data_IF_667365055994
#
_entry.id   IF_667365055994
#
_cell.length_a   1.000
_cell.length_b   1.000
_cell.length_c   1.000
_cell.angle_alpha   90.00
_cell.angle_beta   90.00
_cell.angle_gamma   90.00
#
_symmetry.space_group_name_H-M   'P 1'
#
loop_
_entity.id
_entity.type
_entity.pdbx_description
1 polymer ?
#
# COMPACT_ATOMS: atom_id res chain seq x y z
N UNK A 1 39.30 -16.22 43.75
CA UNK A 1 39.25 -15.35 43.00
C UNK A 1 38.25 -15.86 41.62
N UNK A 2 37.37 -15.26 41.73
CA UNK A 2 35.79 -15.63 40.74
C UNK A 2 36.04 -14.12 39.30
N UNK A 3 36.61 -14.69 38.20
CA UNK A 3 36.07 -13.71 37.44
C UNK A 3 34.85 -14.28 37.15
N UNK A 4 33.99 -12.76 36.43
CA UNK A 4 32.73 -12.87 36.22
C UNK A 4 32.88 -13.24 34.88
N UNK A 5 31.91 -13.81 34.42
CA UNK A 5 31.71 -14.38 33.31
C UNK A 5 31.17 -13.40 32.33
N UNK A 6 31.99 -12.86 31.14
CA UNK A 6 31.12 -11.64 30.35
C UNK A 6 29.77 -12.31 29.91
N UNK A 7 28.48 -12.31 30.07
CA UNK A 7 27.86 -12.12 29.04
C UNK A 7 27.57 -11.81 27.95
N UNK A 8 27.68 -12.47 26.74
CA UNK A 8 27.30 -12.00 25.60
C UNK A 8 26.07 -11.69 25.12
N UNK A 9 26.20 -10.08 25.38
CA UNK A 9 24.51 -9.37 24.52
C UNK A 9 24.50 -9.78 23.02
N UNK A 10 23.81 -11.03 23.19
CA UNK A 10 23.38 -11.86 21.85
C UNK A 10 22.59 -10.35 21.59
N UNK A 11 23.16 -9.37 20.69
CA UNK A 11 22.37 -8.35 19.44
C UNK A 11 21.39 -8.84 19.19
N UNK A 12 20.24 -9.03 19.37
CA UNK A 12 19.12 -9.08 18.60
C UNK A 12 19.04 -8.24 17.31
N UNK A 13 18.80 -8.74 16.35
CA UNK A 13 19.00 -7.47 15.30
C UNK A 13 18.07 -7.09 15.33
N UNK A 14 18.24 -5.67 15.28
CA UNK A 14 16.45 -4.69 15.25
C UNK A 14 15.74 -4.91 13.96
N UNK A 15 15.24 -6.00 14.42
CA UNK A 15 14.06 -6.58 12.84
C UNK A 15 13.81 -4.45 12.40
N UNK A 16 13.92 -4.87 11.38
CA UNK A 16 13.36 -3.71 10.28
C UNK A 16 11.37 -2.98 10.75
N UNK A 17 11.38 -2.32 10.83
CA UNK A 17 9.88 -1.90 11.47
C UNK A 17 9.04 -0.92 10.18
N UNK A 18 7.89 -1.26 9.97
CA UNK A 18 7.25 -0.33 9.04
C UNK A 18 5.75 0.17 10.11
N UNK A 19 4.68 0.90 9.21
CA UNK A 19 3.70 1.20 9.98
C UNK A 19 2.40 0.84 9.12
N UNK A 20 1.72 0.34 10.06
CA UNK A 20 0.56 -0.46 9.55
C UNK A 20 -0.70 0.82 8.89
N UNK A 21 -0.80 0.15 7.35
CA UNK A 21 -2.51 1.20 6.98
C UNK A 21 -3.56 0.38 7.82
N UNK A 22 -4.58 1.07 6.95
CA UNK A 22 -6.45 0.99 7.15
C UNK A 22 -7.06 -0.25 6.29
N UNK A 23 -7.03 -1.25 7.13
CA UNK A 23 -8.45 -2.01 6.17
C UNK A 23 -9.63 -1.30 6.05
N UNK A 24 -10.13 -1.45 4.71
CA UNK A 24 -11.06 -0.95 4.57
C UNK A 24 -12.49 -1.65 3.74
N UNK A 25 -13.54 -1.42 3.87
CA UNK A 25 -14.36 -1.97 3.24
C UNK A 25 -14.70 -1.73 1.85
N UNK A 26 -14.55 -2.75 0.75
CA UNK A 26 -13.71 -2.58 -0.66
C UNK A 26 -15.07 -2.18 -1.48
N UNK A 27 -16.65 -2.31 -1.14
CA UNK A 27 -17.50 -1.25 -1.64
C UNK A 27 -17.77 -0.63 -1.33
N UNK A 28 -17.64 -0.17 -0.09
CA UNK A 28 -17.46 1.47 0.46
C UNK A 28 -16.63 2.79 -0.34
N UNK A 29 -15.17 1.89 -0.31
CA UNK A 29 -14.50 2.57 -1.50
C UNK A 29 -14.44 2.44 -3.05
N UNK A 30 -15.23 1.71 -3.26
CA UNK A 30 -15.47 1.69 -4.89
C UNK A 30 -16.37 2.11 -5.51
N UNK A 31 -17.60 1.77 -4.69
CA UNK A 31 -18.39 2.62 -4.99
C UNK A 31 -19.62 3.43 -4.11
N UNK A 32 -19.82 3.28 -3.18
CA UNK A 32 -20.30 4.44 -2.26
C UNK A 32 -20.40 5.15 -2.33
N UNK A 33 -18.71 5.65 -1.39
CA UNK A 33 -17.76 7.40 -1.59
C UNK A 33 -17.50 7.70 -2.89
N UNK A 34 -17.33 6.94 -3.78
CA UNK A 34 -16.67 7.74 -5.48
C UNK A 34 -17.85 8.57 -5.59
N UNK A 35 -19.17 7.72 -5.22
CA UNK A 35 -20.58 8.55 -5.62
C UNK A 35 -21.24 9.28 -5.08
N UNK A 36 -20.70 9.68 -3.52
CA UNK A 36 -21.72 10.23 -3.03
C UNK A 36 -20.70 11.52 -2.91
N UNK A 37 -19.18 11.45 -3.09
CA UNK A 37 -18.28 12.38 -3.53
C UNK A 37 -17.68 12.96 -4.68
N UNK A 38 -18.99 12.75 -5.81
CA UNK A 38 -18.41 12.72 -6.98
C UNK A 38 -16.71 13.10 -7.36
N UNK A 39 -16.50 11.26 -6.92
CA UNK A 39 -15.04 10.90 -7.34
C UNK A 39 -13.95 11.82 -6.29
N UNK A 40 -14.32 12.65 -5.05
CA UNK A 40 -13.14 13.28 -4.21
C UNK A 40 -13.16 11.96 -3.64
N UNK A 41 -13.72 11.10 -2.85
CA UNK A 41 -12.79 10.16 -2.73
C UNK A 41 -11.98 9.30 -2.49
N UNK A 42 -12.52 8.77 -4.38
CA UNK A 42 -11.33 8.27 -5.05
C UNK A 42 -9.86 8.64 -4.92
N UNK A 43 -9.68 10.03 -5.08
CA UNK A 43 -8.63 11.00 -4.81
C UNK A 43 -8.49 10.20 -3.66
N UNK A 44 -8.37 10.97 -2.50
CA UNK A 44 -8.25 10.45 -1.33
C UNK A 44 -7.78 9.14 -0.68
N UNK A 45 -8.67 7.93 -0.91
CA UNK A 45 -8.00 6.94 -1.15
C UNK A 45 -7.13 6.73 -1.83
N UNK A 46 -6.45 7.29 -3.06
CA UNK A 46 -5.45 6.67 -3.83
C UNK A 46 -3.86 7.15 -3.30
N UNK A 47 -4.29 8.88 -2.48
CA UNK A 47 -3.71 9.50 -2.02
C UNK A 47 -3.08 8.43 -0.49
N UNK A 48 -4.00 8.30 0.19
CA UNK A 48 -3.63 7.12 1.35
C UNK A 48 -2.92 5.75 1.15
N UNK A 49 -3.04 4.94 -0.02
CA UNK A 49 -3.04 3.90 -0.19
C UNK A 49 -1.57 4.53 -0.71
N UNK A 50 -0.92 5.29 -1.82
CA UNK A 50 0.62 4.87 -1.83
C UNK A 50 0.92 5.61 -0.06
N UNK A 51 0.68 6.70 0.12
CA UNK A 51 0.94 7.38 1.75
C UNK A 51 1.48 6.13 2.67
N UNK A 52 0.70 5.13 2.71
CA UNK A 52 0.34 3.36 3.50
C UNK A 52 1.65 2.64 2.59
N UNK A 53 1.77 2.79 1.59
CA UNK A 53 3.17 2.11 1.24
C UNK A 53 4.45 2.75 1.42
N UNK A 54 4.26 3.91 1.55
CA UNK A 54 5.65 4.51 1.95
C UNK A 54 5.94 4.34 3.57
N UNK A 55 4.94 4.54 4.29
CA UNK A 55 5.17 4.44 5.39
C UNK A 55 5.13 3.13 5.81
N UNK A 56 4.44 1.85 5.38
CA UNK A 56 5.65 0.90 5.68
C UNK A 56 6.91 0.47 5.37
N UNK A 57 7.24 0.39 4.00
CA UNK A 57 8.85 0.56 3.99
C UNK A 57 8.91 1.90 3.06
N UNK A 58 10.15 2.54 3.82
CA UNK A 58 10.63 3.79 3.06
C UNK A 58 11.70 3.44 1.70
N UNK A 59 12.18 2.09 1.65
CA UNK A 59 12.74 2.27 0.50
C UNK A 59 11.48 1.90 -0.73
N UNK A 60 10.27 2.17 -0.88
CA UNK A 60 9.28 1.93 -1.52
C UNK A 60 9.43 3.25 -2.13
N UNK A 61 10.00 3.61 -2.90
CA UNK A 61 9.97 5.20 -3.80
C UNK A 61 8.70 5.24 -4.50
N UNK A 62 7.53 6.58 -3.75
CA UNK A 62 6.62 6.86 -4.07
C UNK A 62 6.22 8.33 -3.36
N UNK A 63 6.14 9.42 -4.16
CA UNK A 63 5.55 10.10 -3.74
C UNK A 63 4.06 10.61 -4.10
N UNK A 64 3.14 10.38 -2.72
CA UNK A 64 1.74 10.08 -3.04
C UNK A 64 1.34 11.61 -3.95
N UNK A 65 1.62 12.43 -2.96
CA UNK A 65 1.27 14.07 -3.98
C UNK A 65 1.53 13.75 -5.25
N UNK A 66 2.64 13.43 -5.94
CA UNK A 66 2.58 13.20 -7.38
C UNK A 66 1.73 12.10 -7.70
N UNK A 67 1.56 10.89 -7.21
CA UNK A 67 0.62 9.92 -7.63
C UNK A 67 -0.43 10.68 -7.95
N UNK A 68 -1.16 11.42 -6.91
CA UNK A 68 -2.44 12.43 -7.13
C UNK A 68 -2.00 13.31 -8.29
N UNK A 69 -1.34 13.72 -7.97
CA UNK A 69 -1.13 15.20 -9.17
C UNK A 69 -1.39 14.46 -10.70
N UNK A 70 -0.42 13.44 -10.72
CA UNK A 70 -0.68 12.27 -12.11
C UNK A 70 -2.47 12.73 -12.55
N UNK A 71 -3.42 12.00 -12.04
CA UNK A 71 -4.58 12.17 -12.22
C UNK A 71 -5.27 13.12 -12.61
N UNK A 72 -5.10 15.11 -12.32
CA UNK A 72 -5.43 15.81 -12.06
C UNK A 72 -5.08 16.39 -13.43
N UNK A 73 -3.90 16.64 -14.05
CA UNK A 73 -3.84 17.25 -15.06
C UNK A 73 -3.89 16.07 -16.58
N UNK A 74 -3.80 14.50 -15.69
CA UNK A 74 -3.78 13.10 -16.47
C UNK A 74 -5.06 13.14 -17.44
N UNK A 75 -6.62 13.96 -16.88
CA UNK A 75 -7.67 13.96 -17.59
C UNK A 75 -7.33 14.14 -19.22
N UNK A 76 -6.52 15.09 -19.44
CA UNK A 76 -6.15 15.91 -20.63
C UNK A 76 -5.10 15.35 -21.39
N UNK A 77 -4.22 14.37 -20.77
CA UNK A 77 -3.34 13.42 -21.62
C UNK A 77 -3.75 12.08 -20.65
N UNK A 78 -3.97 10.79 -21.70
CA UNK A 78 -4.61 10.01 -21.14
C UNK A 78 -3.28 8.90 -20.49
N UNK A 79 -2.11 8.89 -20.83
CA UNK A 79 -1.03 8.00 -20.56
C UNK A 79 -0.79 7.92 -18.89
N UNK A 80 -0.56 9.34 -18.17
CA UNK A 80 -0.73 9.57 -16.99
C UNK A 80 -1.15 8.38 -16.07
N UNK A 81 -2.80 8.50 -16.30
CA UNK A 81 -3.60 7.68 -15.53
C UNK A 81 -3.07 6.21 -15.53
N UNK A 82 -2.66 5.46 -16.74
CA UNK A 82 -2.21 3.95 -16.74
C UNK A 82 -0.98 4.05 -15.93
N UNK A 83 -0.57 4.23 -16.63
CA UNK A 83 1.01 4.43 -15.58
C UNK A 83 1.07 4.68 -14.40
N UNK A 84 -0.10 6.21 -13.74
CA UNK A 84 -0.19 5.61 -12.11
C UNK A 84 -0.79 4.17 -11.32
N UNK A 85 -1.74 4.04 -12.49
CA UNK A 85 -2.45 2.91 -12.21
C UNK A 85 -1.48 1.47 -11.64
N UNK A 86 -0.32 1.35 -12.85
CA UNK A 86 0.19 0.24 -12.97
C UNK A 86 1.43 0.47 -11.94
N UNK A 87 1.73 1.53 -11.82
CA UNK A 87 2.83 1.79 -10.82
C UNK A 87 2.69 1.60 -9.26
N UNK A 88 1.13 1.71 -9.06
CA UNK A 88 0.24 1.75 -7.99
C UNK A 88 0.38 0.41 -7.39
N UNK A 89 0.12 -1.03 -8.69
CA UNK A 89 -0.15 -2.52 -8.41
C UNK A 89 1.29 -2.66 -8.22
N UNK A 90 2.65 -2.22 -8.77
CA UNK A 90 4.13 -2.29 -8.26
C UNK A 90 4.54 -2.04 -6.90
N UNK A 91 3.80 -0.82 -6.49
CA UNK A 91 4.10 -0.74 -4.93
C UNK A 91 2.90 -1.32 -3.94
N UNK A 92 2.17 -2.07 -4.32
CA UNK A 92 1.38 -2.76 -3.36
C UNK A 92 2.19 -4.74 -3.81
N UNK A 93 2.51 -4.40 -5.11
CA UNK A 93 3.80 -6.32 -4.58
C UNK A 93 4.73 -5.86 -3.73
N UNK A 94 5.49 -4.62 -3.54
CA UNK A 94 6.25 -4.45 -2.73
C UNK A 94 6.16 -4.25 -1.08
N UNK A 95 4.76 -3.86 -1.19
CA UNK A 95 4.75 -4.28 0.30
C UNK A 95 3.80 -5.23 0.57
N UNK A 96 3.73 -6.40 -0.33
CA UNK A 96 3.25 -7.74 -0.25
C UNK A 96 4.73 -8.02 0.18
N UNK A 97 5.63 -8.15 -0.19
CA UNK A 97 7.11 -8.51 -0.31
C UNK A 97 7.64 -8.14 1.14
N UNK A 98 7.89 -6.63 1.43
CA UNK A 98 7.92 -6.57 2.47
C UNK A 98 7.26 -7.13 3.95
N UNK A 99 6.20 -7.08 3.87
CA UNK A 99 4.70 -8.39 4.57
C UNK A 99 5.22 -9.23 4.50
N UNK A 100 6.59 -9.99 4.02
CA UNK A 100 6.89 -11.53 3.70
C UNK A 100 5.71 -12.86 3.01
N UNK A 101 5.21 -11.72 1.98
CA UNK A 101 4.23 -12.02 1.84
C UNK A 101 4.45 -12.25 -0.02
N UNK A 102 3.88 -13.47 -0.74
CA UNK A 102 4.32 -13.46 -2.31
C UNK A 102 3.30 -12.24 -2.51
N UNK A 103 4.11 -12.06 -3.83
CA UNK A 103 2.94 -10.89 -4.04
C UNK A 103 2.05 -11.50 -5.16
N UNK A 104 0.40 -10.97 -5.21
CA UNK A 104 -0.59 -11.52 -5.76
C UNK A 104 -0.79 -10.37 -6.75
N UNK A 105 -0.88 -9.00 -6.38
CA UNK A 105 -1.25 -8.03 -7.73
C UNK A 105 -0.23 -8.25 -8.75
N UNK A 106 -0.92 -8.40 -10.08
CA UNK A 106 -0.78 -8.57 -11.52
C UNK A 106 -0.89 -7.01 -11.94
N UNK A 107 -0.20 -5.96 -12.39
CA UNK A 107 -0.11 -4.96 -13.02
C UNK A 107 -0.39 -4.64 -14.15
N UNK A 108 -0.69 -5.81 -14.85
CA UNK A 108 -1.74 -5.61 -16.18
C UNK A 108 -3.24 -5.94 -16.06
N UNK A 109 -3.59 -6.74 -14.77
CA UNK A 109 -4.66 -7.04 -14.31
C UNK A 109 -5.31 -5.80 -14.06
N UNK A 110 -4.68 -5.05 -13.23
CA UNK A 110 -5.06 -3.61 -12.81
C UNK A 110 -5.56 -2.53 -13.96
N UNK A 111 -4.58 -2.40 -14.84
CA UNK A 111 -4.53 -2.03 -16.14
C UNK A 111 -6.39 -2.33 -16.39
N UNK A 112 -6.11 -4.08 -16.62
CA UNK A 112 -7.49 -3.82 -17.91
C UNK A 112 -8.73 -3.69 -16.48
N UNK A 113 -8.55 -3.58 -15.57
CA UNK A 113 -9.57 -3.64 -14.58
C UNK A 113 -10.33 -2.02 -14.40
N UNK A 114 -9.36 -1.28 -14.89
CA UNK A 114 -9.47 0.43 -15.32
C UNK A 114 -10.29 0.40 -16.49
N UNK A 115 -10.46 -0.15 -17.65
CA UNK A 115 -11.81 0.24 -18.45
C UNK A 115 -13.09 -0.69 -18.15
N UNK A 116 -13.00 -1.86 -16.69
CA UNK A 116 -14.37 -2.14 -15.85
C UNK A 116 -14.65 -1.10 -15.30
N UNK A 117 -15.21 -0.41 -15.47
CA UNK A 117 -15.84 0.56 -14.40
C UNK A 117 -15.23 0.86 -13.11
N UNK A 118 -13.78 1.08 -13.86
CA UNK A 118 -12.33 1.43 -12.20
C UNK A 118 -12.34 0.41 -11.61
N UNK A 119 -12.61 -0.73 -11.75
CA UNK A 119 -12.92 -2.00 -10.47
C UNK A 119 -11.35 -2.34 -10.38
N UNK A 120 -10.14 -2.11 -10.81
CA UNK A 120 -9.02 -2.10 -10.27
C UNK A 120 -8.61 -1.51 -8.93
N UNK A 121 -9.53 -0.34 -8.26
CA UNK A 121 -9.52 0.26 -6.60
C UNK A 121 -10.25 -1.00 -5.54
N UNK A 122 -11.24 -2.09 -6.51
CA UNK A 122 -11.65 -2.94 -5.74
C UNK A 122 -10.50 -4.35 -5.71
N UNK A 123 -9.70 -4.46 -6.82
CA UNK A 123 -8.99 -5.65 -6.73
C UNK A 123 -7.55 -4.88 -5.88
N UNK A 124 -7.21 -3.71 -5.88
CA UNK A 124 -6.21 -3.55 -4.85
C UNK A 124 -6.34 -3.12 -3.49
N UNK A 125 -7.51 -2.79 -3.34
CA UNK A 125 -7.97 -2.68 -2.08
C UNK A 125 -8.44 -3.72 -1.20
N UNK A 126 -8.84 -5.26 -2.06
CA UNK A 126 -8.81 -6.59 -1.41
C UNK A 126 -7.31 -7.32 -1.08
N UNK A 127 -6.62 -6.67 -2.02
CA UNK A 127 -5.19 -6.88 -1.70
C UNK A 127 -4.50 -6.26 -0.55
N UNK A 128 -4.27 -5.05 0.02
CA UNK A 128 -4.61 -4.41 0.72
C UNK A 128 -5.19 -4.80 1.89
N UNK A 129 -6.33 -5.34 2.07
CA UNK A 129 -6.78 -5.98 3.24
C UNK A 129 -6.28 -7.09 3.89
N UNK A 130 -6.32 -7.85 2.72
CA UNK A 130 -5.50 -9.46 2.90
C UNK A 130 -4.27 -8.97 3.73
N UNK A 131 -2.98 -8.28 2.62
CA UNK A 131 -2.09 -7.76 3.83
C UNK A 131 -2.34 -6.99 5.45
N UNK A 132 -3.18 -6.33 5.34
CA UNK A 132 -3.46 -5.77 6.94
C UNK A 132 -4.12 -6.96 8.06
N UNK A 133 -4.72 -7.87 7.14
CA UNK A 133 -5.28 -9.01 7.94
C UNK A 133 -4.09 -9.77 8.37
N UNK A 134 -3.20 -10.47 7.43
CA UNK A 134 -1.83 -11.11 7.82
C UNK A 134 -1.10 -10.14 9.03
N UNK A 135 -1.23 -9.28 9.11
CA UNK A 135 -0.84 -9.06 10.09
C UNK A 135 -1.56 -8.49 11.80
N UNK A 136 -2.91 -9.25 11.42
CA UNK A 136 -4.18 -8.79 12.56
C UNK A 136 -4.59 -7.90 12.74
N UNK A 137 -4.48 -7.18 11.49
CA UNK A 137 -5.67 -5.56 11.53
C UNK A 137 -5.32 -5.12 12.40
N UNK A 138 -3.90 -4.19 12.84
CA UNK A 138 -3.36 -3.51 13.91
C UNK A 138 -4.16 -2.36 12.98
N UNK A 139 -4.10 -1.08 14.48
CA UNK A 139 -4.23 0.11 13.89
C UNK A 139 -3.83 0.86 13.16
N UNK A 140 -4.20 1.67 12.56
CA UNK A 140 -3.11 2.60 11.15
C UNK A 140 -1.86 3.48 12.15
N UNK A 141 -0.93 3.64 11.67
CA UNK A 141 0.23 4.02 11.77
C UNK A 141 0.76 2.87 13.39
N UNK A 142 0.40 1.87 13.23
CA UNK A 142 1.20 0.58 14.39
C UNK A 142 2.39 0.02 14.06
N UNK A 143 3.77 0.26 14.44
CA UNK A 143 4.73 -0.06 14.00
C UNK A 143 4.37 -1.67 13.51
N UNK A 144 4.99 -2.19 12.33
CA UNK A 144 4.96 -4.04 12.19
C UNK A 144 6.07 -4.24 11.45
N UNK A 145 6.53 -5.27 11.87
CA UNK A 145 7.81 -6.01 11.02
C UNK A 145 7.79 -6.09 9.55
N UNK A 146 8.86 -6.03 9.22
CA UNK A 146 8.87 -5.60 7.77
C UNK A 146 10.35 -6.63 7.11
N UNK A 147 10.23 -7.52 6.38
CA UNK A 147 11.71 -7.74 5.51
C UNK A 147 12.23 -7.39 4.87
N UNK A 148 13.66 -7.65 5.07
CA UNK A 148 14.38 -6.45 4.41
C UNK A 148 14.25 -6.93 2.51
#
# INVERSE_FOLDING_TARGET
>A
MDSPSSGAVSGQGASAQGLAGKHRNVVLVWLVWPFLTLGIYHLYWWYKINDEARRLDPSIDVNPLMSLLAFFPGFLIIVPPFVSVYRTAERIRLMEKAAGRTPSVIPIVGLLLMFVFSTYSLYYQLTLNGLWSGYGNPPENTPVPIQP
#
